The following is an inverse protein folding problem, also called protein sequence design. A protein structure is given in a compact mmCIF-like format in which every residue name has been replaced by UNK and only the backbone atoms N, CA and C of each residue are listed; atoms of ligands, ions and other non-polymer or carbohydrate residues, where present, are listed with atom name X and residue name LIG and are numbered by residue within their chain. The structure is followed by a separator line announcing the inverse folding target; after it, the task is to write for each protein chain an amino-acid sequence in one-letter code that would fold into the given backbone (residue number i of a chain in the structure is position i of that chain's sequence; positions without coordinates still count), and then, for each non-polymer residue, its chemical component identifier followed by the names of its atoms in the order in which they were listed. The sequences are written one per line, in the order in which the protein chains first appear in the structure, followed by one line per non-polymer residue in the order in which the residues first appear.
data_IF_530578809005
#
_entry.id   IF_530578809005
#
_cell.length_a   1.000
_cell.length_b   1.000
_cell.length_c   1.000
_cell.angle_alpha   90.00
_cell.angle_beta   90.00
_cell.angle_gamma   90.00
#
_symmetry.space_group_name_H-M   'P 1'
#
loop_
_entity.id
_entity.type
_entity.pdbx_description
1 polymer ?
#
# COMPACT_ATOMS: atom_id res chain seq x y z
N UNK A 1 -3.70 -20.75 4.97
CA UNK A 1 -2.80 -19.32 4.93
C UNK A 1 -1.51 -18.99 4.20
N UNK A 2 -1.09 -18.15 3.83
CA UNK A 2 -0.34 -18.17 2.82
C UNK A 2 -0.03 -16.26 2.67
N UNK A 3 1.38 -16.34 2.67
CA UNK A 3 2.16 -14.68 2.25
C UNK A 3 1.66 -14.36 0.78
N UNK A 4 1.56 -13.08 0.10
CA UNK A 4 1.47 -12.78 -1.23
C UNK A 4 3.01 -11.91 -1.41
N UNK A 5 3.53 -12.28 -2.60
CA UNK A 5 4.71 -11.66 -3.11
C UNK A 5 4.74 -11.80 -4.91
N UNK A 6 6.07 -11.38 -5.04
CA UNK A 6 6.44 -11.69 -6.21
C UNK A 6 6.76 -12.70 -7.16
N UNK A 7 7.07 -14.04 -6.12
CA UNK A 7 7.06 -15.39 -6.82
C UNK A 7 6.51 -16.41 -5.32
N UNK A 8 5.94 -17.38 -6.62
CA UNK A 8 5.73 -18.32 -5.65
C UNK A 8 6.40 -19.08 -5.06
N UNK A 9 6.19 -19.84 -3.55
CA UNK A 9 7.33 -20.05 -2.56
C UNK A 9 6.98 -19.95 -1.28
N UNK A 10 8.28 -20.26 -0.59
CA UNK A 10 8.26 -20.24 1.27
C UNK A 10 9.14 -19.06 1.78
N UNK A 11 8.60 -18.46 2.79
CA UNK A 11 9.65 -17.60 3.28
C UNK A 11 9.03 -17.90 5.07
N UNK A 12 9.98 -17.75 6.17
CA UNK A 12 10.09 -17.18 7.11
C UNK A 12 9.10 -16.30 7.49
N UNK A 13 8.59 -16.45 8.49
CA UNK A 13 7.68 -15.70 9.33
C UNK A 13 8.80 -14.88 10.69
N UNK A 14 8.92 -13.47 11.14
CA UNK A 14 9.01 -13.24 12.37
C UNK A 14 9.04 -14.06 13.54
N UNK A 15 9.95 -14.16 14.44
CA UNK A 15 9.55 -14.92 16.20
C UNK A 15 9.22 -13.79 16.79
N UNK A 16 8.44 -13.80 17.41
CA UNK A 16 8.01 -13.18 18.61
C UNK A 16 8.55 -13.56 19.95
N UNK A 17 8.80 -12.98 20.62
CA UNK A 17 8.88 -13.10 22.27
C UNK A 17 7.69 -12.73 23.07
N UNK A 18 6.59 -13.34 22.98
CA UNK A 18 5.59 -12.87 23.95
C UNK A 18 5.70 -12.15 25.20
N UNK A 19 6.82 -11.86 26.02
CA UNK A 19 7.10 -11.14 27.32
C UNK A 19 7.27 -9.83 26.80
N UNK A 20 7.90 -9.05 25.18
CA UNK A 20 7.74 -8.04 24.31
C UNK A 20 6.69 -7.15 23.75
N UNK A 21 6.52 -5.94 23.88
CA UNK A 21 5.41 -5.83 23.08
C UNK A 21 5.98 -5.09 21.91
N UNK A 22 4.63 -5.34 20.98
CA UNK A 22 5.35 -5.51 19.23
C UNK A 22 4.37 -4.75 18.59
N UNK A 23 4.33 -3.88 17.67
CA UNK A 23 3.22 -3.55 16.84
C UNK A 23 2.91 -4.32 15.63
N UNK A 24 2.05 -5.34 16.00
CA UNK A 24 1.94 -6.36 14.76
C UNK A 24 1.28 -5.73 13.78
N UNK A 25 0.87 -4.70 13.38
CA UNK A 25 0.21 -4.09 12.14
C UNK A 25 1.51 -3.25 11.05
N UNK A 26 2.58 -3.32 12.01
CA UNK A 26 4.00 -2.69 11.21
C UNK A 26 5.22 -3.55 11.42
N UNK A 27 4.58 -5.09 11.00
CA UNK A 27 5.94 -6.22 10.83
C UNK A 27 6.18 -6.55 9.31
N UNK A 28 6.91 -5.77 9.25
CA UNK A 28 7.60 -6.39 8.00
C UNK A 28 7.84 -8.21 7.48
N UNK A 29 7.06 -8.58 6.78
CA UNK A 29 7.68 -10.48 7.05
C UNK A 29 8.48 -10.15 5.57
N UNK A 30 9.62 -9.52 5.48
CA UNK A 30 11.00 -9.76 4.54
C UNK A 30 12.22 -9.61 5.92
N UNK A 31 13.27 -10.44 4.89
CA UNK A 31 14.66 -10.64 5.98
C UNK A 31 14.78 -11.29 7.10
N UNK A 32 14.15 -12.42 7.37
CA UNK A 32 13.66 -13.10 8.48
C UNK A 32 14.13 -14.81 7.51
N UNK A 33 15.22 -14.98 8.31
CA UNK A 33 16.48 -16.35 8.09
C UNK A 33 15.84 -17.42 8.89
N UNK A 34 15.01 -17.17 9.81
CA UNK A 34 14.37 -18.23 10.71
C UNK A 34 13.42 -18.12 11.18
N UNK A 35 12.66 -18.85 11.56
CA UNK A 35 10.95 -19.11 12.57
C UNK A 35 9.94 -20.15 11.47
N UNK A 36 8.94 -19.61 11.97
CA UNK A 36 7.96 -20.47 11.29
C UNK A 36 7.78 -20.45 9.57
N UNK A 37 7.44 -21.79 8.70
CA UNK A 37 7.81 -21.60 7.62
C UNK A 37 6.21 -20.85 6.83
N UNK A 38 5.95 -19.70 6.03
CA UNK A 38 4.95 -19.98 5.21
C UNK A 38 4.74 -19.84 4.21
N UNK A 39 3.80 -20.56 3.07
CA UNK A 39 3.62 -20.34 2.05
C UNK A 39 3.71 -19.03 1.33
N UNK A 40 4.20 -18.67 0.13
CA UNK A 40 3.89 -17.43 -0.33
C UNK A 40 3.42 -18.00 -1.67
N UNK A 41 2.41 -17.32 -1.95
CA UNK A 41 1.63 -16.73 -3.19
C UNK A 41 1.48 -16.12 -4.58
N UNK A 42 1.83 -16.33 -5.60
CA UNK A 42 1.41 -15.02 -6.52
C UNK A 42 0.36 -14.97 -7.09
N UNK A 43 -0.38 -13.70 -7.19
CA UNK A 43 -1.28 -13.41 -7.57
C UNK A 43 -1.58 -13.99 -8.89
N UNK A 44 -1.17 -13.90 -9.74
CA UNK A 44 -1.21 -14.65 -11.26
C UNK A 44 -1.68 -15.96 -11.66
N UNK A 45 -1.04 -16.46 -10.42
CA UNK A 45 -1.16 -17.79 -10.01
C UNK A 45 -2.38 -18.61 -9.86
N UNK A 46 -3.26 -17.31 -9.10
CA UNK A 46 -4.83 -17.13 -8.81
C UNK A 46 -5.72 -17.56 -10.35
N UNK A 47 -5.41 -16.99 -11.42
CA UNK A 47 -6.23 -17.24 -12.36
C UNK A 47 -7.52 -16.32 -11.94
N UNK A 48 -7.75 -15.17 -11.75
CA UNK A 48 -9.08 -14.58 -11.68
C UNK A 48 -9.24 -14.00 -12.97
N UNK A 49 -11.14 -14.74 -13.24
CA UNK A 49 -11.39 -14.13 -14.07
C UNK A 49 -12.22 -12.70 -13.86
N UNK A 50 -11.91 -12.26 -13.14
CA UNK A 50 -12.73 -10.90 -12.80
C UNK A 50 -12.16 -10.64 -11.33
N UNK A 51 -11.54 -8.95 -11.67
CA UNK A 51 -10.83 -8.52 -10.31
C UNK A 51 -11.09 -6.49 -10.62
N UNK A 52 -11.73 -6.30 -9.90
CA UNK A 52 -12.52 -4.72 -9.75
C UNK A 52 -11.41 -3.95 -8.94
N UNK A 53 -11.05 -4.44 -7.70
CA UNK A 53 -9.99 -3.84 -6.91
C UNK A 53 -8.84 -4.75 -6.29
N UNK A 54 -7.65 -4.46 -5.91
CA UNK A 54 -6.71 -4.74 -5.15
C UNK A 54 -6.34 -3.80 -4.28
N UNK A 55 -6.43 -3.94 -2.92
CA UNK A 55 -5.68 -3.46 -1.59
C UNK A 55 -4.54 -4.09 -1.70
N UNK A 56 -3.36 -3.30 -1.43
CA UNK A 56 -2.17 -3.60 -1.37
C UNK A 56 -1.47 -2.97 0.07
N UNK A 57 -1.30 -3.62 0.73
CA UNK A 57 -0.97 -3.12 2.27
C UNK A 57 -0.03 -4.22 3.46
N UNK A 58 1.10 -4.30 3.16
CA UNK A 58 2.07 -5.31 3.21
C UNK A 58 3.53 -5.14 3.91
N UNK A 59 3.54 -3.62 4.12
CA UNK A 59 4.51 -3.33 4.82
C UNK A 59 5.95 -3.37 4.38
N UNK A 60 5.98 -3.01 3.14
CA UNK A 60 7.55 -2.69 2.56
C UNK A 60 7.34 -3.80 0.98
N UNK A 61 6.43 -4.99 0.85
CA UNK A 61 6.67 -5.94 -0.40
C UNK A 61 5.73 -5.38 -1.63
N UNK A 62 4.80 -4.12 -1.44
CA UNK A 62 3.77 -3.45 -2.12
C UNK A 62 4.55 -3.28 -3.59
N UNK A 63 5.49 -3.36 -3.93
CA UNK A 63 6.21 -3.88 -5.43
C UNK A 63 6.19 -4.91 -5.37
N UNK A 64 6.83 -5.89 -4.59
CA UNK A 64 6.70 -7.70 -5.13
C UNK A 64 5.47 -8.04 -5.09
N UNK A 65 4.74 -7.70 -4.04
CA UNK A 65 2.84 -8.13 -4.86
C UNK A 65 2.05 -7.50 -6.28
N UNK A 66 2.69 -6.42 -6.25
CA UNK A 66 2.14 -5.95 -7.84
C UNK A 66 3.17 -6.18 -8.91
N UNK A 67 4.52 -7.07 -8.34
CA UNK A 67 5.43 -7.53 -9.58
C UNK A 67 4.52 -9.11 -9.65
N UNK A 68 4.39 -9.87 -8.69
CA UNK A 68 3.32 -10.98 -8.60
C UNK A 68 2.36 -11.20 -9.11
N UNK A 69 1.34 -9.95 -9.69
CA UNK A 69 0.28 -9.42 -9.84
C UNK A 69 -0.03 -9.01 -11.51
N UNK A 70 1.09 -8.78 -12.19
CA UNK A 70 1.93 -8.02 -13.02
C UNK A 70 0.45 -8.29 -14.17
N UNK A 71 0.56 -9.58 -14.63
CA UNK A 71 -0.61 -10.26 -15.52
C UNK A 71 -1.70 -10.10 -15.63
N UNK A 72 -2.49 -10.15 -14.01
CA UNK A 72 -3.95 -10.32 -13.51
C UNK A 72 -3.72 -8.16 -13.28
N UNK A 73 -3.17 -7.19 -13.37
CA UNK A 73 -3.28 -5.99 -13.73
C UNK A 73 -3.56 -6.02 -14.63
N UNK A 74 -2.65 -5.95 -16.02
CA UNK A 74 -2.82 -5.59 -17.21
C UNK A 74 -3.85 -6.43 -17.84
N UNK A 75 -4.32 -7.45 -17.33
CA UNK A 75 -5.49 -8.10 -18.22
C UNK A 75 -6.92 -7.41 -17.78
N UNK A 76 -6.92 -7.38 -16.39
CA UNK A 76 -8.63 -7.27 -15.69
C UNK A 76 -8.66 -5.57 -15.07
N UNK A 77 -7.16 -4.89 -15.44
CA UNK A 77 -7.29 -3.60 -14.96
C UNK A 77 -7.69 -3.16 -13.75
N UNK A 78 -7.92 -3.74 -12.73
CA UNK A 78 -8.55 -3.53 -11.47
C UNK A 78 -7.95 -1.96 -11.13
N UNK A 79 -9.20 -1.43 -10.10
CA UNK A 79 -8.23 0.02 -9.24
C UNK A 79 -7.14 -0.92 -8.18
N UNK A 80 -6.56 0.08 -8.25
CA UNK A 80 -5.19 -0.26 -7.19
C UNK A 80 -5.20 0.98 -5.68
N UNK A 81 -5.26 0.34 -4.70
CA UNK A 81 -5.40 1.46 -3.60
C UNK A 81 -3.66 0.30 -2.59
N UNK A 82 -3.01 1.21 -2.72
CA UNK A 82 -2.07 0.25 -2.36
C UNK A 82 -1.00 1.62 -0.96
N UNK A 83 -0.51 0.94 -0.02
CA UNK A 83 0.13 1.51 1.06
C UNK A 83 1.69 2.48 0.17
N UNK A 84 2.02 3.56 0.71
CA UNK A 84 3.09 4.17 0.24
C UNK A 84 3.53 5.05 1.72
N UNK A 85 3.24 4.83 2.61
CA UNK A 85 3.99 5.35 3.83
C UNK A 85 5.26 5.60 3.91
N UNK A 86 6.02 4.57 3.25
CA UNK A 86 7.57 5.04 3.56
C UNK A 86 8.38 5.68 2.37
N UNK A 87 9.40 6.91 2.87
CA UNK A 87 9.53 7.52 1.92
C UNK A 87 10.94 7.11 0.71
N UNK A 88 11.67 6.44 1.23
CA UNK A 88 12.65 5.45 0.82
C UNK A 88 11.70 4.43 -0.32
N UNK A 89 10.78 3.90 0.07
CA UNK A 89 9.70 3.01 -0.86
C UNK A 89 8.91 3.86 -1.85
N UNK A 90 8.34 4.98 -1.68
CA UNK A 90 7.78 5.57 -2.67
C UNK A 90 8.43 5.82 -3.79
N UNK A 91 9.24 5.90 -4.37
CA UNK A 91 9.92 5.94 -5.76
C UNK A 91 9.84 4.45 -6.23
N UNK A 92 10.60 3.78 -5.95
CA UNK A 92 10.25 2.31 -6.50
C UNK A 92 9.25 1.91 -6.75
N UNK A 93 7.83 2.40 -5.67
CA UNK A 93 6.63 1.96 -6.33
C UNK A 93 5.92 2.93 -6.94
N UNK A 94 6.19 4.03 -6.91
CA UNK A 94 5.25 5.16 -8.38
C UNK A 94 6.09 4.98 -9.79
N UNK A 95 7.36 4.11 -9.73
CA UNK A 95 7.89 3.70 -11.25
C UNK A 95 7.10 2.30 -11.33
N UNK A 96 6.81 1.70 -10.72
CA UNK A 96 6.29 0.59 -10.64
C UNK A 96 5.11 0.46 -10.88
N UNK A 97 3.95 1.62 -10.69
CA UNK A 97 2.65 1.78 -10.89
C UNK A 97 2.98 2.68 -12.57
N UNK A 98 3.68 3.09 -13.07
CA UNK A 98 3.79 4.27 -13.86
C UNK A 98 4.34 3.15 -15.25
N UNK A 99 4.87 1.82 -14.70
CA UNK A 99 5.45 0.94 -15.65
C UNK A 99 3.69 -0.18 -16.38
N UNK A 100 3.06 0.03 -15.51
CA UNK A 100 1.88 -0.90 -15.22
C UNK A 100 0.56 0.44 -16.23
N UNK A 101 1.35 1.41 -16.65
CA UNK A 101 0.24 2.22 -16.93
C UNK A 101 -1.02 2.73 -16.33
N UNK A 102 -0.79 2.99 -14.96
CA UNK A 102 -1.57 3.14 -14.04
C UNK A 102 -1.16 5.07 -13.25
N UNK A 103 -2.09 5.82 -13.07
CA UNK A 103 -2.42 6.91 -13.08
C UNK A 103 -2.65 7.43 -11.37
N UNK A 104 -1.77 7.03 -10.34
CA UNK A 104 -1.86 7.47 -9.00
C UNK A 104 -2.23 8.85 -8.36
N UNK A 105 -3.32 8.58 -7.37
CA UNK A 105 -3.48 9.97 -6.48
C UNK A 105 -3.47 9.56 -5.08
N UNK A 106 -2.53 10.54 -4.32
CA UNK A 106 -2.49 10.46 -3.23
C UNK A 106 -4.10 10.32 -2.47
N UNK A 107 -3.99 9.40 -1.14
CA UNK A 107 -5.36 9.25 -0.50
C UNK A 107 -4.03 9.68 1.05
N UNK A 108 -4.24 10.66 1.53
CA UNK A 108 -3.38 11.09 2.88
C UNK A 108 -4.97 11.22 4.02
N UNK A 109 -4.57 10.56 5.12
CA UNK A 109 -5.74 10.92 6.21
C UNK A 109 -4.80 10.94 7.61
N UNK A 110 -5.22 11.83 8.71
CA UNK A 110 -5.11 11.87 9.73
C UNK A 110 -5.73 11.01 10.33
N UNK A 111 -4.98 9.90 11.70
CA UNK A 111 -5.96 9.28 12.17
C UNK A 111 -6.99 9.91 13.09
N UNK A 112 -6.74 11.08 13.35
CA UNK A 112 -7.53 11.84 14.59
C UNK A 112 -8.95 12.17 13.08
N UNK A 113 -10.04 12.30 13.75
CA UNK A 113 -11.08 12.20 13.51
C UNK A 113 -12.29 13.66 13.71
N UNK A 114 -11.97 15.24 13.52
CA UNK A 114 -12.75 15.89 14.44
C UNK A 114 -13.92 15.60 14.86
N UNK A 115 -15.06 15.21 13.87
CA UNK A 115 -16.37 14.32 13.61
C UNK A 115 -16.39 13.02 14.27
N UNK A 116 -15.41 12.60 15.00
CA UNK A 116 -15.44 10.92 15.63
C UNK A 116 -16.64 11.14 16.24
N UNK A 117 -17.27 9.68 16.26
CA UNK A 117 -19.06 8.83 17.25
C UNK A 117 -18.71 9.26 18.81
N UNK A 118 -17.51 9.76 18.88
CA UNK A 118 -17.73 10.39 21.05
C UNK A 118 -17.59 11.11 20.96
N UNK A 119 -17.33 12.41 20.02
CA UNK A 119 -16.82 13.38 19.79
C UNK A 119 -15.95 14.13 20.85
N UNK A 120 -14.80 13.30 20.89
CA UNK A 120 -13.50 13.69 21.49
C UNK A 120 -12.92 14.59 20.74
N UNK A 121 -12.42 15.90 21.29
CA UNK A 121 -12.13 16.79 20.70
C UNK A 121 -10.48 16.95 20.97
N UNK A 122 -9.88 16.19 21.60
CA UNK A 122 -8.85 15.86 22.38
C UNK A 122 -7.89 14.78 21.11
N UNK A 123 -7.22 15.14 20.54
CA UNK A 123 -5.59 14.59 19.05
C UNK A 123 -4.69 13.94 19.66
N UNK A 124 -5.00 12.59 20.31
CA UNK A 124 -4.11 11.53 20.86
C UNK A 124 -2.93 11.15 19.89
N UNK A 125 -3.35 11.38 18.58
CA UNK A 125 -2.66 10.87 17.65
C UNK A 125 -1.51 12.10 16.42
N UNK A 126 -1.83 13.15 17.03
CA UNK A 126 -0.97 14.36 16.45
C UNK A 126 0.59 14.10 16.60
N UNK A 127 1.37 13.26 17.33
CA UNK A 127 2.27 12.82 16.85
C UNK A 127 2.50 11.73 16.09
N UNK A 128 1.59 11.34 15.42
CA UNK A 128 1.62 10.35 14.22
C UNK A 128 1.52 10.48 13.12
N UNK A 129 2.48 9.92 12.28
CA UNK A 129 2.36 10.64 10.63
C UNK A 129 0.79 9.93 10.40
N UNK A 130 0.55 11.06 9.01
CA UNK A 130 -0.84 10.47 8.67
C UNK A 130 -0.88 8.83 7.95
N UNK A 131 -2.08 8.25 7.59
CA UNK A 131 -2.21 7.36 6.76
C UNK A 131 -1.69 7.65 5.39
N UNK A 132 -1.01 7.35 4.34
CA UNK A 132 -0.78 7.96 3.29
C UNK A 132 -1.18 6.49 2.18
N UNK A 133 -2.11 6.58 1.28
CA UNK A 133 -1.89 5.52 0.33
C UNK A 133 -1.87 5.76 -1.00
N UNK A 134 -2.01 5.38 -1.89
CA UNK A 134 -2.25 5.42 -3.41
C UNK A 134 -3.57 5.25 -3.94
N UNK A 135 -4.79 6.32 -4.26
CA UNK A 135 -5.54 5.62 -4.96
C UNK A 135 -5.37 5.27 -6.78
N UNK A 136 -5.04 4.65 -7.88
CA UNK A 136 -4.91 4.24 -8.61
C UNK A 136 -5.99 4.07 -9.69
N UNK A 137 -6.22 4.38 -10.96
CA UNK A 137 -6.36 3.87 -12.05
C UNK A 137 -5.84 3.05 -13.43
N UNK A 138 -6.18 2.71 -13.96
CA UNK A 138 -5.50 2.57 -15.37
C UNK A 138 -5.99 3.38 -16.02
N UNK A 139 -4.26 4.08 -17.03
CA UNK A 139 -5.07 5.14 -18.16
C UNK A 139 -6.04 5.57 -18.49
N UNK A 140 -6.34 4.28 -19.40
CA UNK A 140 -7.79 4.15 -20.13
C UNK A 140 -9.26 4.01 -19.33
N UNK A 141 -8.64 4.50 -18.23
CA UNK A 141 -9.62 4.36 -17.02
C UNK A 141 -10.66 5.62 -17.11
N UNK A 142 -12.09 5.53 -17.37
CA UNK A 142 -12.28 7.28 -17.64
C UNK A 142 -13.04 7.31 -15.98
N UNK A 143 -12.07 8.24 -14.96
CA UNK A 143 -12.47 8.33 -13.75
C UNK A 143 -12.06 9.48 -13.30
N UNK A 144 -13.43 10.72 -12.77
CA UNK A 144 -13.18 11.67 -12.19
C UNK A 144 -12.51 11.49 -10.47
N UNK A 145 -11.75 12.48 -10.38
CA UNK A 145 -10.87 11.84 -8.86
C UNK A 145 -11.22 13.25 -8.27
N UNK A 146 -11.76 13.34 -7.11
CA UNK A 146 -12.60 14.64 -6.22
C UNK A 146 -11.57 14.39 -5.03
N UNK A 147 -11.39 15.67 -4.61
CA UNK A 147 -10.80 15.55 -2.88
C UNK A 147 -9.55 14.88 -2.89
N UNK A 148 -8.78 14.29 -4.21
CA UNK A 148 -7.14 13.24 -3.66
C UNK A 148 -6.36 14.08 -4.34
N UNK A 149 -5.08 14.51 -3.90
CA UNK A 149 -3.83 14.91 -4.49
C UNK A 149 -3.09 14.31 -5.63
N UNK A 150 -3.03 14.67 -6.86
CA UNK A 150 -2.33 14.33 -7.73
C UNK A 150 -0.63 13.42 -7.66
N UNK A 151 -0.46 12.66 -8.07
CA UNK A 151 0.92 12.60 -8.05
C UNK A 151 1.92 13.11 -9.04
N UNK A 152 2.72 13.94 -8.59
CA UNK A 152 3.49 14.62 -9.26
C UNK A 152 4.88 14.33 -9.80
N UNK A 153 5.13 13.09 -10.56
CA UNK A 153 6.54 12.52 -11.11
C UNK A 153 6.95 11.02 -9.76
N UNK A 154 7.72 11.06 -10.01
CA UNK A 154 8.10 9.56 -9.43
C UNK A 154 9.01 9.70 -8.38
N UNK A 155 9.37 11.32 -8.33
CA UNK A 155 10.22 11.85 -7.15
C UNK A 155 9.20 12.07 -5.76
N UNK A 156 7.97 12.05 -5.97
CA UNK A 156 6.52 12.52 -5.50
C UNK A 156 6.84 11.31 -4.33
N UNK A 157 6.24 12.11 -2.90
CA UNK A 157 6.07 11.67 -1.28
C UNK A 157 5.02 11.83 -0.61
N UNK A 158 4.99 11.27 0.53
CA UNK A 158 3.46 11.69 1.23
C UNK A 158 3.73 12.74 1.83
N UNK A 159 4.78 13.34 1.99
CA UNK A 159 5.26 14.48 2.73
C UNK A 159 4.95 15.69 1.65
N UNK A 160 5.32 15.25 0.79
CA UNK A 160 5.39 16.53 -0.55
C UNK A 160 4.05 16.90 -0.82
N UNK A 161 3.30 15.31 -0.72
CA UNK A 161 1.42 15.54 -1.07
C UNK A 161 0.81 16.20 -0.18
N UNK A 162 1.31 16.14 1.37
CA UNK A 162 0.72 16.42 2.29
C UNK A 162 0.47 17.32 2.74
N UNK A 163 1.76 18.16 2.31
CA UNK A 163 1.97 19.97 2.45
C UNK A 163 0.76 20.80 1.32
N UNK A 164 0.96 20.02 -0.36
CA UNK A 164 0.39 20.36 -0.78
C UNK A 164 -1.17 20.69 -0.58
N UNK A 165 -2.02 19.48 -0.22
CA UNK A 165 -3.17 19.46 0.41
C UNK A 165 -3.42 20.35 1.08
N UNK A 166 -2.71 20.44 2.10
CA UNK A 166 -2.94 21.45 3.51
C UNK A 166 -2.75 23.08 2.66
N UNK A 167 -2.38 23.20 1.81
CA UNK A 167 -2.07 24.65 0.87
C UNK A 167 -3.52 25.41 -0.04
N UNK A 168 -4.08 24.36 -0.27
CA UNK A 168 -5.39 24.29 -1.23
C UNK A 168 -6.66 24.17 -0.36
#
# INVERSE_FOLDING_TARGET
DAGVGKDAGWMHLPVFDPRQQYNFAAISMTGHESGPLTRVLKIDDLKFSRCNLIKVDVEGMEVDVLAGAAKTIEQLRPALFVENNTLDRSRPLLEMLQSLNYVPWWHIRSYFNPHNFFGNSENVFESIQPEANLLCFHRETSAEIVGLVPVIGTDDNWQKAWARQAAG
#
